data_IF_791053373971
#
_entry.id   IF_791053373971
#
_cell.length_a   1.000
_cell.length_b   1.000
_cell.length_c   1.000
_cell.angle_alpha   90.00
_cell.angle_beta   90.00
_cell.angle_gamma   90.00
#
_symmetry.space_group_name_H-M   'P 1'
#
loop_
_entity.id
_entity.type
_entity.pdbx_description
1 polymer ?
#
# COMPACT_ATOMS: atom_id res chain seq x y z
N UNK A 1 13.62 -7.23 4.46
CA UNK A 1 13.13 -6.09 5.19
C UNK A 1 12.02 -5.58 4.25
N UNK A 2 10.74 -5.45 5.41
CA UNK A 2 9.74 -4.88 4.54
C UNK A 2 9.72 -3.33 4.11
N UNK A 3 9.01 -3.30 2.76
CA UNK A 3 9.54 -1.77 2.08
C UNK A 3 8.91 -0.34 3.48
N UNK A 4 7.92 -0.63 3.76
CA UNK A 4 7.26 0.45 4.94
C UNK A 4 8.58 0.86 6.11
N UNK A 5 8.84 -0.50 7.14
CA UNK A 5 9.94 -0.28 7.56
C UNK A 5 11.07 0.47 7.56
N UNK A 6 11.38 -0.48 6.02
CA UNK A 6 12.91 0.36 5.77
C UNK A 6 12.71 2.09 5.32
N UNK A 7 11.97 2.37 4.45
CA UNK A 7 11.33 3.92 4.74
C UNK A 7 11.07 4.23 5.40
N UNK A 8 11.01 3.91 6.91
CA UNK A 8 10.47 4.59 8.11
C UNK A 8 11.79 5.13 8.72
N UNK A 9 12.59 4.01 8.59
CA UNK A 9 14.04 4.10 9.64
C UNK A 9 14.56 5.08 8.90
N UNK A 10 14.18 5.09 7.28
CA UNK A 10 15.35 6.19 6.13
C UNK A 10 14.80 7.52 6.80
N UNK A 11 13.55 8.14 7.12
CA UNK A 11 12.68 9.15 7.30
C UNK A 11 13.19 9.40 9.09
N UNK A 12 13.46 8.43 10.03
CA UNK A 12 14.46 8.58 11.38
C UNK A 12 12.93 8.76 12.37
N UNK A 13 11.77 8.15 11.53
CA UNK A 13 10.22 8.25 12.54
C UNK A 13 10.50 6.90 13.83
N UNK A 14 9.69 6.75 14.64
CA UNK A 14 9.45 5.31 15.17
C UNK A 14 7.72 5.28 14.40
N UNK A 15 7.24 3.93 14.85
CA UNK A 15 6.29 3.37 14.76
C UNK A 15 4.75 3.94 15.31
N UNK A 16 5.34 4.92 16.42
CA UNK A 16 4.23 5.05 16.83
C UNK A 16 4.03 7.14 16.27
N UNK A 17 4.83 7.33 16.04
CA UNK A 17 4.92 9.08 15.05
C UNK A 17 4.24 8.51 13.69
N UNK A 18 4.69 7.60 13.11
CA UNK A 18 4.14 7.16 11.72
C UNK A 18 2.46 6.50 11.55
N UNK A 19 2.32 5.73 12.95
CA UNK A 19 0.74 5.97 13.59
C UNK A 19 -0.20 6.81 13.65
N UNK A 20 0.30 7.45 14.19
CA UNK A 20 -0.24 9.09 14.36
C UNK A 20 -0.55 9.98 12.82
N UNK A 21 0.80 10.12 12.39
CA UNK A 21 0.49 10.87 10.67
C UNK A 21 -0.48 9.85 10.08
N UNK A 22 -0.52 8.79 10.11
CA UNK A 22 -1.57 7.91 9.22
C UNK A 22 -3.13 7.75 10.01
N UNK A 23 -3.00 8.47 11.54
CA UNK A 23 -4.46 7.92 12.15
C UNK A 23 -4.50 6.89 12.82
N UNK A 24 -3.90 5.40 12.84
CA UNK A 24 -3.93 4.14 12.89
C UNK A 24 -3.46 3.72 13.97
N UNK A 25 -3.55 2.94 14.63
CA UNK A 25 -2.63 2.58 16.14
C UNK A 25 -1.23 1.70 15.86
N UNK A 26 -0.26 2.18 16.77
CA UNK A 26 0.73 1.64 16.13
C UNK A 26 1.21 -0.03 15.98
N UNK A 27 -0.17 -0.38 16.71
CA UNK A 27 0.06 -2.27 16.36
C UNK A 27 -0.27 -2.41 15.14
N UNK A 28 -0.87 -1.37 14.50
CA UNK A 28 -1.49 -1.56 12.61
C UNK A 28 -0.14 -1.48 12.34
N UNK A 29 0.88 -0.42 12.50
CA UNK A 29 2.16 -0.14 11.58
C UNK A 29 2.71 -1.31 12.19
N UNK A 30 3.21 -1.77 13.51
CA UNK A 30 4.05 -2.98 13.52
C UNK A 30 3.45 -4.40 12.87
N UNK A 31 2.27 -4.69 12.21
CA UNK A 31 1.52 -5.91 11.85
C UNK A 31 2.14 -5.32 10.22
N UNK A 32 1.47 -4.39 9.70
CA UNK A 32 2.11 -3.96 8.69
C UNK A 32 3.72 -4.00 8.28
N UNK A 33 4.53 -3.84 9.24
CA UNK A 33 6.11 -3.73 8.94
C UNK A 33 6.67 -5.59 8.88
N UNK A 34 5.70 -6.10 9.76
CA UNK A 34 5.79 -7.49 9.46
C UNK A 34 5.22 -8.50 8.84
N UNK A 35 4.53 -8.01 8.00
CA UNK A 35 3.92 -8.44 6.87
C UNK A 35 2.76 -9.14 7.38
N UNK A 36 2.10 -9.07 9.00
CA UNK A 36 0.46 -9.85 9.04
C UNK A 36 -0.26 -9.16 8.75
N UNK A 37 -0.59 -8.04 8.24
CA UNK A 37 -1.78 -7.28 7.92
C UNK A 37 -1.27 -6.65 6.25
N UNK A 38 -2.24 -6.82 5.37
CA UNK A 38 -2.05 -6.05 4.38
C UNK A 38 -3.21 -5.03 4.37
N UNK A 39 -2.58 -3.62 4.19
CA UNK A 39 -2.98 -2.13 4.14
C UNK A 39 -4.49 -1.99 3.43
N UNK A 40 -5.51 -1.64 3.59
CA UNK A 40 -6.24 -1.10 2.89
C UNK A 40 -5.80 0.12 1.67
N UNK A 41 -6.52 0.44 0.61
CA UNK A 41 -5.95 1.14 -0.54
C UNK A 41 -5.85 2.68 0.38
N UNK A 42 -6.96 2.80 1.26
CA UNK A 42 -6.81 4.03 1.77
C UNK A 42 -5.13 4.66 2.55
N UNK A 43 -5.10 3.31 3.02
CA UNK A 43 -4.09 3.26 4.16
C UNK A 43 -2.35 3.40 3.79
N UNK A 44 -2.80 2.45 2.34
CA UNK A 44 -1.27 2.53 1.06
C UNK A 44 -1.43 4.18 0.67
N UNK A 45 -2.02 4.92 0.27
CA UNK A 45 -2.18 6.38 0.20
C UNK A 45 -1.52 6.92 1.21
N UNK A 46 -2.08 6.99 2.37
CA UNK A 46 -1.24 7.33 3.55
C UNK A 46 0.05 7.13 3.80
N UNK A 47 0.65 6.07 3.99
CA UNK A 47 1.94 5.34 4.38
C UNK A 47 2.46 6.01 3.36
N UNK A 48 1.89 6.36 2.07
CA UNK A 48 3.21 6.56 0.61
C UNK A 48 3.44 7.73 0.94
N UNK A 49 2.41 8.70 1.35
CA UNK A 49 2.32 10.28 1.70
C UNK A 49 3.75 10.43 2.55
N UNK A 50 3.03 10.19 4.09
CA UNK A 50 3.76 10.32 4.49
C UNK A 50 5.60 9.50 4.84
N UNK A 51 5.86 8.51 4.10
CA UNK A 51 6.77 8.01 3.50
C UNK A 51 7.52 8.46 2.48
N UNK A 52 7.12 9.78 1.92
CA UNK A 52 7.48 10.35 0.70
C UNK A 52 8.06 9.20 -0.33
N UNK A 53 7.11 8.26 -0.53
CA UNK A 53 6.63 6.81 -1.63
C UNK A 53 5.85 7.25 -2.72
N UNK A 54 5.82 6.42 -3.49
CA UNK A 54 4.63 6.31 -4.73
C UNK A 54 3.89 5.84 -4.38
N UNK A 55 2.75 6.09 -4.05
CA UNK A 55 1.35 4.95 -3.81
C UNK A 55 1.55 3.81 -4.87
N UNK A 56 1.62 3.92 -6.02
CA UNK A 56 1.79 2.57 -6.62
C UNK A 56 2.69 1.61 -6.18
N UNK A 57 4.33 1.44 -6.10
CA UNK A 57 5.67 0.96 -5.44
C UNK A 57 4.81 0.31 -4.04
N UNK A 58 4.05 0.91 -3.46
CA UNK A 58 3.71 0.81 -2.44
C UNK A 58 2.54 -0.61 -2.27
N UNK A 59 1.93 0.37 -3.53
CA UNK A 59 0.64 -1.01 -3.79
C UNK A 59 1.22 -2.29 -3.99
N UNK A 60 2.16 -2.13 -5.05
CA UNK A 60 3.05 -3.11 -5.65
C UNK A 60 3.26 -3.71 -4.97
N UNK A 61 4.22 -3.83 -3.85
CA UNK A 61 4.98 -4.24 -2.82
C UNK A 61 4.02 -4.77 -2.24
N UNK A 62 2.87 -4.59 -1.77
CA UNK A 62 1.79 -5.35 -1.20
C UNK A 62 1.11 -6.28 -1.41
N UNK A 63 0.64 -6.33 -3.20
CA UNK A 63 -0.35 -6.65 -3.75
C UNK A 63 -0.20 -7.63 -5.07
N UNK A 64 1.15 -7.15 -5.88
CA UNK A 64 1.89 -7.64 -6.80
C UNK A 64 1.98 -8.76 -7.42
N UNK A 65 1.34 -9.86 -6.45
CA UNK A 65 0.99 -11.41 -6.21
C UNK A 65 -0.24 -11.88 -5.84
N UNK A 66 -1.23 -10.88 -5.99
CA UNK A 66 -2.90 -11.08 -6.33
C UNK A 66 -2.67 -11.39 -7.81
N UNK A 67 -3.09 -13.27 -8.27
CA UNK A 67 -3.32 -13.88 -9.10
C UNK A 67 -4.77 -13.08 -9.20
N UNK A 68 -5.00 -12.48 -10.23
CA UNK A 68 -6.12 -11.71 -10.80
C UNK A 68 -7.13 -13.15 -10.83
N UNK A 69 -8.07 -13.56 -10.06
CA UNK A 69 -8.85 -15.00 -10.21
C UNK A 69 -9.53 -14.70 -11.46
N UNK A 70 -9.76 -13.53 -11.84
CA UNK A 70 -10.80 -13.00 -13.18
C UNK A 70 -9.77 -13.57 -14.58
N UNK A 71 -9.89 -14.73 -14.56
CA UNK A 71 -9.55 -15.65 -15.97
C UNK A 71 -10.36 -15.23 -16.53
N UNK A 72 -10.22 -14.20 -17.80
CA UNK A 72 -11.25 -14.62 -19.18
C UNK A 72 -12.67 -14.03 -19.28
N UNK A 73 -13.34 -13.84 -18.86
CA UNK A 73 -14.97 -13.96 -18.71
C UNK A 73 -15.29 -12.70 -18.19
N UNK A 74 -14.90 -11.76 -17.89
CA UNK A 74 -15.59 -10.18 -17.39
C UNK A 74 -15.30 -9.24 -17.96
N UNK A 75 -16.32 -8.22 -18.29
CA UNK A 75 -16.17 -7.38 -18.94
C UNK A 75 -15.82 -5.97 -18.17
N UNK A 76 -14.39 -6.48 -17.62
CA UNK A 76 -13.55 -4.85 -16.90
C UNK A 76 -12.89 -4.27 -18.26
N UNK A 77 -12.57 -5.04 -19.68
CA UNK A 77 -12.48 -3.96 -20.90
C UNK A 77 -13.40 -3.41 -21.29
N UNK A 78 -14.37 -2.57 -20.53
CA UNK A 78 -15.12 -1.51 -20.89
C UNK A 78 -14.78 -0.20 -21.42
N UNK A 79 -13.57 0.05 -22.41
CA UNK A 79 -13.48 1.38 -23.20
C UNK A 79 -11.65 1.40 -23.56
N UNK A 80 -11.95 0.85 -24.20
CA UNK A 80 -11.12 1.52 -26.09
C UNK A 80 -11.84 1.95 -26.89
N UNK A 81 -12.01 2.88 -27.26
CA UNK A 81 -11.81 3.89 -27.89
C UNK A 81 -13.54 4.10 -28.21
N UNK A 82 -14.20 5.56 -27.02
CA UNK A 82 -14.84 6.26 -28.15
C UNK A 82 -14.28 6.65 -29.56
N UNK A 83 -15.41 6.85 -30.10
CA UNK A 83 -15.28 7.58 -31.89
C UNK A 83 -15.24 9.02 -31.97
N UNK A 84 -14.15 8.83 -33.24
CA UNK A 84 -14.76 9.63 -34.03
C UNK A 84 -13.83 8.66 -35.35
#
# INVERSE_FOLDING_TARGET
MNLIKKQRIKNKISQVELANLCKVKQSQISRIETNKELPSAKLIVKLATNLNLCPSDVFSFFYENNKCDFSENDKCNSNKNEKV
#
